data_IF_319849428983
#
_entry.id   IF_319849428983
#
_cell.length_a   1.000
_cell.length_b   1.000
_cell.length_c   1.000
_cell.angle_alpha   90.00
_cell.angle_beta   90.00
_cell.angle_gamma   90.00
#
_symmetry.space_group_name_H-M   'P 1'
#
loop_
_entity.id
_entity.type
_entity.pdbx_description
1 polymer ?
#
# COMPACT_ATOMS: atom_id res chain seq x y z
N UNK A 1 -33.37 -32.69 54.63
CA UNK A 1 -32.72 -32.72 55.70
C UNK A 1 -31.69 -33.68 55.84
N UNK A 2 -31.04 -33.35 56.71
CA UNK A 2 -29.50 -32.82 57.31
C UNK A 2 -28.70 -34.37 57.00
N UNK A 3 -27.64 -34.67 56.53
CA UNK A 3 -25.92 -34.31 57.30
C UNK A 3 -25.45 -35.02 56.54
N UNK A 4 -24.12 -34.04 56.11
CA UNK A 4 -22.99 -34.15 56.74
C UNK A 4 -21.87 -36.09 56.61
N UNK A 5 -20.66 -36.10 56.89
CA UNK A 5 -19.46 -35.34 56.34
C UNK A 5 -18.30 -35.80 55.48
N UNK A 6 -17.57 -35.44 54.90
CA UNK A 6 -16.09 -34.74 54.83
C UNK A 6 -15.10 -36.31 54.41
N UNK A 7 -14.33 -35.68 53.26
CA UNK A 7 -13.30 -35.32 52.87
C UNK A 7 -11.48 -36.20 53.72
N UNK A 8 -11.12 -36.18 52.67
CA UNK A 8 -9.46 -36.22 52.87
C UNK A 8 -9.20 -37.08 51.23
N UNK A 9 -8.41 -36.27 50.09
CA UNK A 9 -7.10 -34.91 50.18
C UNK A 9 -6.15 -35.79 50.09
N UNK A 10 -5.78 -34.90 48.12
CA UNK A 10 -4.55 -34.45 47.87
C UNK A 10 -4.39 -34.67 46.36
N UNK A 11 -4.34 -33.63 45.88
CA UNK A 11 -3.77 -33.03 44.64
C UNK A 11 -2.63 -33.60 44.58
N UNK A 12 -2.64 -33.97 43.01
CA UNK A 12 -0.89 -34.29 42.47
C UNK A 12 -0.47 -33.42 41.06
N UNK A 13 0.26 -32.31 41.62
CA UNK A 13 0.78 -31.26 40.90
C UNK A 13 1.73 -31.10 39.67
N UNK A 14 1.95 -30.57 38.61
CA UNK A 14 2.84 -30.48 37.78
C UNK A 14 4.54 -30.45 38.16
N UNK A 15 5.04 -31.43 37.64
CA UNK A 15 6.56 -30.99 38.10
C UNK A 15 7.33 -30.98 36.49
N UNK A 16 7.82 -29.66 35.70
CA UNK A 16 8.71 -29.46 35.09
C UNK A 16 10.03 -30.30 35.53
N UNK A 17 10.50 -30.70 33.74
CA UNK A 17 11.97 -31.50 33.92
C UNK A 17 12.64 -30.20 33.80
N UNK A 18 14.06 -30.47 34.64
CA UNK A 18 15.63 -29.28 34.75
C UNK A 18 15.65 -29.84 33.09
N UNK A 19 16.46 -28.34 32.93
CA UNK A 19 17.65 -28.24 31.62
C UNK A 19 18.85 -28.99 32.09
N UNK A 20 19.30 -29.01 30.68
CA UNK A 20 20.77 -29.64 30.49
C UNK A 20 21.54 -28.45 30.10
N UNK A 21 22.75 -28.02 31.34
CA UNK A 21 23.19 -27.30 31.22
C UNK A 21 24.75 -28.15 30.81
N UNK A 22 25.48 -27.83 29.48
CA UNK A 22 26.57 -28.67 29.55
C UNK A 22 27.78 -27.65 28.71
N UNK A 23 27.94 -26.88 29.94
CA UNK A 23 29.56 -26.36 29.61
C UNK A 23 30.47 -26.20 28.43
N UNK A 24 30.78 -24.75 28.73
CA UNK A 24 31.57 -24.39 27.58
C UNK A 24 32.95 -24.48 28.45
N UNK A 25 34.24 -24.23 27.25
CA UNK A 25 35.47 -23.93 27.35
C UNK A 25 36.16 -23.45 26.51
N UNK A 26 36.91 -22.24 27.10
CA UNK A 26 37.65 -21.29 25.93
C UNK A 26 39.12 -22.07 26.26
N UNK A 27 39.55 -21.08 25.49
CA UNK A 27 41.33 -21.10 24.95
C UNK A 27 42.04 -21.96 24.13
N UNK A 28 42.65 -20.85 22.88
CA UNK A 28 43.57 -20.10 22.08
C UNK A 28 44.63 -21.28 22.19
N UNK A 29 45.12 -21.00 20.90
CA UNK A 29 46.47 -21.00 19.58
C UNK A 29 47.06 -22.48 20.25
N UNK A 30 47.19 -23.23 18.88
CA UNK A 30 48.48 -23.81 18.48
C UNK A 30 48.94 -23.73 16.91
N UNK A 31 49.82 -22.74 16.79
CA UNK A 31 50.53 -22.29 15.42
C UNK A 31 51.19 -23.69 15.28
N UNK A 32 50.75 -24.57 13.70
CA UNK A 32 51.55 -25.16 13.57
C UNK A 32 52.02 -25.24 11.66
N UNK A 33 53.11 -24.23 11.69
CA UNK A 33 53.75 -24.15 9.78
C UNK A 33 53.68 -25.99 9.19
N UNK A 34 53.05 -25.49 7.95
CA UNK A 34 53.56 -26.79 7.13
C UNK A 34 53.92 -26.02 5.93
N UNK A 35 55.14 -25.65 5.44
CA UNK A 35 55.87 -24.98 4.48
C UNK A 35 55.86 -26.15 3.46
N UNK A 36 55.79 -26.01 2.21
CA UNK A 36 56.53 -26.24 0.90
C UNK A 36 56.03 -27.40 -0.33
N UNK A 37 55.81 -26.94 -1.09
CA UNK A 37 56.11 -27.64 -2.61
C UNK A 37 53.99 -28.47 -3.00
N UNK A 38 53.23 -27.59 -3.54
CA UNK A 38 53.39 -26.89 -5.22
C UNK A 38 53.69 -27.98 -6.11
N UNK A 39 52.48 -27.53 -6.51
CA UNK A 39 52.15 -27.89 -8.69
C UNK A 39 50.47 -27.60 -8.47
N UNK A 40 50.59 -26.68 -9.72
CA UNK A 40 49.62 -26.26 -10.51
C UNK A 40 48.15 -26.72 -10.08
N UNK A 41 47.65 -25.63 -9.42
CA UNK A 41 46.41 -25.01 -9.34
C UNK A 41 46.74 -23.32 -10.13
N UNK A 42 46.70 -22.83 -11.12
CA UNK A 42 46.73 -21.36 -11.40
C UNK A 42 45.43 -20.77 -10.71
N UNK A 43 45.39 -20.34 -8.98
CA UNK A 43 44.83 -19.35 -8.81
C UNK A 43 44.72 -17.89 -9.91
N UNK A 44 44.15 -18.09 -10.93
CA UNK A 44 43.98 -17.25 -12.03
C UNK A 44 42.95 -16.00 -11.13
N UNK A 45 43.26 -15.06 -10.90
CA UNK A 45 42.31 -13.83 -9.79
C UNK A 45 41.30 -13.95 -11.28
N UNK A 46 39.75 -14.35 -10.55
CA UNK A 46 38.63 -13.56 -11.17
C UNK A 46 38.88 -12.27 -10.14
N UNK A 47 39.75 -11.19 -11.03
CA UNK A 47 39.27 -9.99 -10.77
C UNK A 47 37.76 -10.05 -11.64
N UNK A 48 36.62 -10.13 -10.88
CA UNK A 48 35.64 -9.19 -11.01
C UNK A 48 35.73 -7.82 -11.71
N UNK A 49 36.40 -7.68 -12.35
CA UNK A 49 35.63 -5.99 -13.37
C UNK A 49 34.79 -5.93 -13.04
N UNK A 50 34.24 -4.92 -12.37
CA UNK A 50 33.09 -4.62 -11.53
C UNK A 50 33.60 -2.83 -12.51
N UNK A 51 33.87 -3.21 -13.98
CA UNK A 51 33.62 -2.18 -14.89
C UNK A 51 32.09 -1.93 -14.84
N UNK A 52 31.46 -1.41 -14.41
CA UNK A 52 29.82 -0.84 -14.45
C UNK A 52 29.66 -0.56 -15.56
N UNK A 53 29.25 -1.52 -16.66
CA UNK A 53 28.53 -1.61 -17.94
C UNK A 53 28.08 0.13 -17.82
N UNK A 54 28.31 0.71 -18.90
CA UNK A 54 27.31 2.14 -18.70
C UNK A 54 25.53 1.27 -18.81
N UNK A 55 25.08 1.83 -17.68
CA UNK A 55 23.55 1.54 -17.27
C UNK A 55 22.97 2.56 -18.48
N UNK A 56 21.85 1.28 -19.85
CA UNK A 56 21.64 1.90 -20.52
C UNK A 56 20.60 2.62 -19.90
N UNK A 57 20.31 3.99 -20.45
CA UNK A 57 18.88 4.72 -20.25
C UNK A 57 17.85 4.31 -20.44
N UNK A 58 17.23 4.05 -19.44
CA UNK A 58 16.05 2.86 -19.71
C UNK A 58 15.26 4.32 -20.59
N UNK A 59 14.52 3.81 -21.84
CA UNK A 59 13.39 4.83 -22.80
C UNK A 59 12.44 5.48 -21.72
N UNK A 60 12.24 6.89 -22.07
CA UNK A 60 11.42 7.38 -21.00
C UNK A 60 10.12 6.92 -21.27
N UNK A 61 9.37 6.77 -20.59
CA UNK A 61 7.96 7.09 -20.31
C UNK A 61 7.09 7.64 -21.04
N UNK A 62 6.11 7.43 -22.05
CA UNK A 62 5.13 8.14 -22.78
C UNK A 62 3.49 8.20 -22.37
N UNK A 63 3.60 9.12 -21.90
CA UNK A 63 2.66 9.98 -20.86
C UNK A 63 1.47 10.32 -21.51
N UNK A 64 0.75 9.39 -22.25
CA UNK A 64 -0.40 10.02 -23.15
C UNK A 64 -1.29 11.02 -22.81
N UNK A 65 -1.98 10.24 -21.69
CA UNK A 65 -2.86 10.67 -20.31
C UNK A 65 -2.15 11.77 -19.94
N UNK A 66 -3.40 12.40 -19.27
CA UNK A 66 -3.24 13.79 -18.83
C UNK A 66 -3.53 13.32 -17.18
N UNK A 67 -3.18 13.76 -15.97
CA UNK A 67 -3.77 13.32 -14.61
C UNK A 67 -5.16 13.50 -14.64
N UNK A 68 -6.19 14.00 -14.91
CA UNK A 68 -7.28 14.31 -15.05
C UNK A 68 -7.71 13.50 -15.66
N UNK A 69 -7.15 13.30 -17.17
CA UNK A 69 -8.07 11.69 -17.44
C UNK A 69 -7.12 10.35 -16.90
N UNK A 70 -6.75 10.28 -16.14
CA UNK A 70 -5.85 9.34 -15.26
C UNK A 70 -6.96 8.99 -14.18
N UNK A 71 -7.36 10.27 -13.36
CA UNK A 71 -7.72 9.94 -12.18
C UNK A 71 -10.01 9.73 -12.79
N UNK A 72 -10.08 10.29 -13.94
CA UNK A 72 -11.64 10.16 -14.03
C UNK A 72 -11.57 8.43 -14.97
N UNK A 73 -10.47 7.89 -15.62
CA UNK A 73 -10.65 6.82 -16.32
C UNK A 73 -10.20 5.60 -15.36
N UNK A 74 -9.23 6.12 -14.33
CA UNK A 74 -8.66 4.70 -13.94
C UNK A 74 -8.79 4.48 -12.55
N UNK A 75 -8.94 5.88 -11.81
CA UNK A 75 -8.46 5.99 -10.13
C UNK A 75 -10.19 6.23 -9.82
N UNK A 76 -10.53 6.80 -10.27
CA UNK A 76 -11.99 7.10 -9.43
C UNK A 76 -13.16 5.95 -9.86
N UNK A 77 -13.14 5.15 -11.09
CA UNK A 77 -13.91 4.13 -11.30
C UNK A 77 -13.03 2.71 -10.54
N UNK A 78 -11.79 3.06 -10.30
CA UNK A 78 -11.05 1.61 -9.68
C UNK A 78 -11.42 2.10 -7.85
N UNK A 79 -11.26 3.00 -7.48
CA UNK A 79 -11.54 3.13 -5.91
C UNK A 79 -13.07 3.29 -5.64
N UNK A 80 -13.78 3.44 -6.60
CA UNK A 80 -15.68 3.01 -6.42
C UNK A 80 -15.90 2.01 -6.55
N UNK A 81 -15.19 1.02 -7.24
CA UNK A 81 -15.62 -0.39 -7.32
C UNK A 81 -15.07 -0.89 -6.02
N UNK A 82 -13.92 -0.20 -4.80
CA UNK A 82 -13.54 -1.24 -4.24
C UNK A 82 -14.32 -0.04 -2.86
N UNK A 83 -15.06 0.80 -2.76
CA UNK A 83 -15.88 1.56 -2.22
C UNK A 83 -17.63 1.04 -1.76
N UNK A 84 -18.18 0.77 -3.50
CA UNK A 84 -19.35 0.04 -3.23
C UNK A 84 -19.53 -1.28 -3.35
N UNK A 85 -18.45 -2.13 -2.98
CA UNK A 85 -18.54 -3.82 -2.66
C UNK A 85 -19.22 -3.49 -1.54
N UNK A 86 -19.23 -2.62 -0.52
CA UNK A 86 -19.63 -3.09 1.09
C UNK A 86 -20.24 -1.60 0.69
N UNK A 87 -21.43 -1.88 1.40
CA UNK A 87 -22.62 -0.45 1.65
C UNK A 87 -23.64 -1.36 3.21
N UNK A 88 -24.26 -0.37 3.58
CA UNK A 88 -25.36 -0.71 4.37
C UNK A 88 -26.13 0.36 3.69
N UNK A 89 -27.70 0.67 3.39
CA UNK A 89 -28.19 1.43 2.36
C UNK A 89 -29.71 1.44 3.42
N UNK A 90 -30.20 2.52 4.13
CA UNK A 90 -31.09 2.74 4.85
C UNK A 90 -32.10 3.56 3.53
N UNK A 91 -33.47 2.53 2.59
CA UNK A 91 -34.41 2.91 2.06
C UNK A 91 -35.64 2.48 2.75
N UNK A 92 -36.95 3.01 2.05
CA UNK A 92 -38.47 2.91 2.20
C UNK A 92 -38.74 1.41 2.58
N UNK A 93 -37.90 0.20 2.17
CA UNK A 93 -37.92 -1.46 2.04
C UNK A 93 -37.59 -1.56 3.20
N UNK A 94 -36.37 -0.69 4.06
CA UNK A 94 -36.16 -1.24 4.90
C UNK A 94 -34.33 -0.92 5.11
N UNK A 95 -33.39 -2.10 5.90
CA UNK A 95 -32.16 -1.56 5.70
C UNK A 95 -31.11 -2.77 4.26
N UNK A 96 -30.66 -2.53 3.30
CA UNK A 96 -29.77 -3.48 2.39
C UNK A 96 -28.50 -3.54 3.14
N UNK A 97 -28.07 -4.69 3.25
CA UNK A 97 -26.95 -4.93 3.27
C UNK A 97 -25.90 -5.57 2.17
N UNK A 98 -25.44 -4.65 1.33
CA UNK A 98 -24.49 -4.92 0.29
C UNK A 98 -22.62 -5.69 0.49
N UNK A 99 -22.19 -6.32 0.07
CA UNK A 99 -21.08 -6.93 0.62
C UNK A 99 -20.93 -8.67 -0.94
N UNK A 100 -19.64 -8.56 -1.31
CA UNK A 100 -19.20 -9.70 -2.14
C UNK A 100 -19.62 -11.19 -1.22
N UNK A 101 -20.52 -11.96 -2.37
CA UNK A 101 -20.50 -13.03 -1.62
C UNK A 101 -20.31 -14.54 -2.43
N UNK A 102 -19.56 -13.82 -3.80
CA UNK A 102 -19.47 -15.25 -4.38
C UNK A 102 -17.78 -15.26 -5.01
N UNK A 103 -16.98 -16.40 -5.00
CA UNK A 103 -15.33 -16.22 -5.17
C UNK A 103 -15.12 -15.00 -6.40
N UNK A 104 -16.39 -15.11 -7.71
CA UNK A 104 -16.56 -14.13 -8.72
C UNK A 104 -16.33 -12.77 -8.40
N UNK A 105 -17.72 -12.44 -7.26
CA UNK A 105 -17.89 -11.21 -6.85
C UNK A 105 -16.43 -10.69 -6.20
N UNK A 106 -15.92 -11.33 -5.35
CA UNK A 106 -14.36 -11.14 -4.83
C UNK A 106 -12.95 -10.78 -5.52
N UNK A 107 -13.37 -11.56 -6.99
CA UNK A 107 -12.53 -11.41 -7.75
C UNK A 107 -12.72 -10.43 -8.76
N UNK A 108 -13.86 -9.69 -8.42
CA UNK A 108 -13.90 -7.99 -9.32
C UNK A 108 -13.50 -6.94 -8.54
N UNK A 109 -13.61 -7.17 -7.09
CA UNK A 109 -13.67 -6.24 -6.42
C UNK A 109 -11.80 -6.31 -6.32
N UNK A 110 -11.57 -7.09 -6.15
CA UNK A 110 -9.71 -7.05 -6.32
C UNK A 110 -9.22 -7.10 -7.72
N UNK A 111 -9.73 -6.62 -8.96
CA UNK A 111 -9.20 -6.41 -9.93
C UNK A 111 -9.55 -4.41 -9.91
N UNK A 112 -10.42 -4.00 -9.23
CA UNK A 112 -10.89 -2.59 -9.04
C UNK A 112 -9.48 -2.06 -8.45
N UNK A 113 -9.55 -3.04 -7.21
CA UNK A 113 -8.21 -2.32 -6.37
C UNK A 113 -6.77 -2.96 -6.85
N UNK A 114 -6.14 -3.51 -7.79
CA UNK A 114 -5.26 -3.85 -8.86
C UNK A 114 -4.90 -2.74 -9.52
N UNK A 115 -6.37 -2.54 -9.99
CA UNK A 115 -6.11 -1.28 -11.32
C UNK A 115 -5.68 0.22 -10.70
N UNK A 116 -6.21 0.58 -9.03
CA UNK A 116 -6.03 1.45 -8.26
C UNK A 116 -4.49 1.57 -7.85
N UNK A 117 -4.09 0.54 -7.17
CA UNK A 117 -2.88 0.07 -7.18
C UNK A 117 -1.76 0.94 -8.25
N UNK A 118 -1.96 0.31 -9.54
CA UNK A 118 -1.32 0.53 -10.90
C UNK A 118 -1.73 1.94 -11.19
N UNK A 119 -2.68 2.43 -11.44
CA UNK A 119 -3.07 3.46 -11.47
C UNK A 119 -1.65 5.14 -11.06
N UNK A 120 -2.02 4.47 -9.55
CA UNK A 120 -1.50 5.15 -8.61
C UNK A 120 0.36 5.78 -9.13
N UNK A 121 0.84 4.49 -9.70
CA UNK A 121 2.06 4.52 -10.68
C UNK A 121 1.79 5.82 -11.80
N UNK A 122 1.28 5.75 -12.36
CA UNK A 122 0.95 6.39 -13.66
C UNK A 122 0.84 7.73 -13.46
N UNK A 123 0.93 8.23 -12.28
CA UNK A 123 0.33 9.77 -12.10
C UNK A 123 1.88 10.28 -11.16
N UNK A 124 2.91 8.98 -11.18
CA UNK A 124 4.03 9.67 -10.99
C UNK A 124 5.10 9.46 -12.16
N UNK A 125 4.89 9.18 -13.56
CA UNK A 125 5.81 9.68 -14.26
C UNK A 125 5.80 10.98 -15.03
N UNK A 126 7.22 11.68 -14.74
CA UNK A 126 7.61 13.01 -15.06
C UNK A 126 7.33 13.28 -16.52
N UNK A 127 6.75 15.04 -16.08
CA UNK A 127 6.60 15.79 -16.97
C UNK A 127 5.38 15.15 -17.65
N UNK A 128 4.44 14.06 -16.84
CA UNK A 128 3.05 14.00 -17.34
C UNK A 128 1.76 15.34 -17.03
N UNK A 129 0.99 15.82 -17.71
CA UNK A 129 0.51 17.32 -17.81
C UNK A 129 -0.40 16.89 -16.94
N UNK A 130 -1.05 17.98 -16.21
CA UNK A 130 -2.11 17.60 -15.31
C UNK A 130 -3.80 17.51 -16.19
N UNK A 131 -3.84 18.18 -17.48
CA UNK A 131 -5.20 18.46 -18.03
C UNK A 131 -4.61 18.72 -19.47
N UNK A 132 -5.76 18.93 -20.08
CA UNK A 132 -5.89 19.07 -21.82
C UNK A 132 -5.25 20.21 -22.05
N UNK A 133 -4.60 20.65 -22.87
CA UNK A 133 -4.28 22.25 -23.57
C UNK A 133 -5.50 22.81 -23.37
N UNK A 134 -5.69 24.37 -22.85
CA UNK A 134 -6.73 24.85 -22.86
C UNK A 134 -8.00 23.91 -21.93
N UNK A 135 -7.87 22.88 -21.18
CA UNK A 135 -8.79 22.79 -20.23
C UNK A 135 -8.96 24.08 -18.75
N UNK A 136 -10.21 23.75 -18.79
CA UNK A 136 -10.99 25.11 -17.43
C UNK A 136 -10.85 24.07 -16.65
N UNK A 137 -11.11 24.64 -15.38
CA UNK A 137 -11.21 24.00 -13.66
C UNK A 137 -12.47 23.83 -13.36
N UNK A 138 -12.90 22.70 -12.96
CA UNK A 138 -14.16 22.71 -12.38
C UNK A 138 -14.31 23.63 -11.57
N UNK A 139 -15.59 23.37 -10.95
CA UNK A 139 -15.94 24.45 -9.55
C UNK A 139 -15.47 24.00 -8.40
N UNK A 140 -14.86 24.82 -8.06
CA UNK A 140 -13.69 24.40 -6.84
C UNK A 140 -12.28 24.84 -6.91
N UNK A 141 -12.40 23.82 -8.17
CA UNK A 141 -10.54 23.32 -8.69
C UNK A 141 -9.92 24.94 -8.84
N UNK A 142 -8.51 24.52 -8.45
CA UNK A 142 -7.64 25.45 -8.85
C UNK A 142 -7.80 25.45 -10.68
N UNK A 143 -7.16 26.20 -11.51
CA UNK A 143 -6.32 26.24 -12.49
C UNK A 143 -5.51 25.38 -13.18
N UNK A 144 -5.71 24.30 -13.42
CA UNK A 144 -4.84 23.54 -14.43
C UNK A 144 -3.64 23.45 -14.21
N UNK A 145 -2.82 24.67 -14.97
CA UNK A 145 -1.60 25.65 -14.61
C UNK A 145 -0.86 25.49 -13.27
N UNK A 146 -2.40 26.01 -12.25
CA UNK A 146 -1.59 26.31 -11.16
C UNK A 146 -1.10 25.26 -10.21
N UNK A 147 -2.32 24.53 -10.71
CA UNK A 147 -2.13 22.88 -9.67
C UNK A 147 -0.37 22.24 -10.44
N UNK A 148 -0.67 21.99 -12.14
CA UNK A 148 0.88 21.99 -12.36
C UNK A 148 2.10 22.29 -11.50
N UNK A 149 2.15 23.58 -11.09
CA UNK A 149 2.80 24.64 -10.87
C UNK A 149 2.98 24.42 -9.61
N UNK A 150 1.96 24.06 -8.93
CA UNK A 150 1.71 23.46 -7.11
C UNK A 150 2.48 21.95 -7.00
N UNK A 151 2.11 20.88 -8.18
CA UNK A 151 3.14 19.48 -8.28
C UNK A 151 4.40 19.90 -8.55
N UNK A 152 4.99 21.09 -9.13
CA UNK A 152 6.21 20.83 -9.46
C UNK A 152 6.99 21.40 -8.62
N UNK A 153 6.82 22.54 -8.01
CA UNK A 153 6.69 22.96 -6.17
C UNK A 153 7.50 22.00 -5.98
N UNK A 154 6.16 21.09 -4.89
CA UNK A 154 6.03 20.46 -3.56
C UNK A 154 6.12 18.63 -4.62
N UNK A 155 6.68 18.69 -5.12
CA UNK A 155 6.96 17.13 -5.78
C UNK A 155 7.16 15.92 -4.75
N UNK A 156 7.98 15.98 -3.70
CA UNK A 156 8.00 15.23 -3.11
C UNK A 156 6.87 14.43 -2.31
N UNK A 157 5.37 15.93 -1.76
CA UNK A 157 4.63 15.67 -1.32
C UNK A 157 3.52 14.97 -2.43
N UNK A 158 3.52 15.37 -3.56
CA UNK A 158 2.46 14.64 -4.30
C UNK A 158 3.19 13.38 -4.47
N UNK A 159 4.06 12.83 -4.69
CA UNK A 159 5.11 11.67 -4.47
C UNK A 159 4.39 10.46 -3.12
N UNK A 160 4.32 11.64 -2.21
CA UNK A 160 4.38 11.31 -0.40
C UNK A 160 2.42 10.45 -0.47
N UNK A 161 1.97 11.58 -1.49
CA UNK A 161 0.33 11.45 -1.24
C UNK A 161 0.06 10.38 -2.10
N UNK A 162 0.45 10.45 -3.30
CA UNK A 162 0.34 9.02 -4.39
C UNK A 162 0.75 7.48 -3.56
N UNK A 163 1.89 7.22 -2.74
CA UNK A 163 2.24 6.12 -2.25
C UNK A 163 1.45 5.82 -0.93
N UNK A 164 0.97 7.31 -0.76
CA UNK A 164 -0.03 6.87 0.51
C UNK A 164 -1.45 6.13 0.01
N UNK A 165 -2.31 6.56 -1.17
CA UNK A 165 -3.34 5.81 -1.70
C UNK A 165 -3.10 4.45 -1.84
N UNK A 166 -1.58 4.61 -2.43
CA UNK A 166 -1.36 2.80 -2.90
C UNK A 166 -1.13 2.09 -1.29
N UNK A 167 -0.45 2.82 -0.56
CA UNK A 167 -0.35 1.48 0.87
C UNK A 167 -1.80 1.27 1.61
N UNK A 168 -2.47 1.87 1.52
CA UNK A 168 -4.24 2.02 1.62
C UNK A 168 -4.76 1.15 1.36
N UNK A 169 -4.51 1.36 -0.26
CA UNK A 169 -5.20 0.09 -0.91
C UNK A 169 -4.37 -1.43 -1.34
N UNK A 170 -3.16 -1.53 -0.58
CA UNK A 170 -2.72 -2.51 -0.44
C UNK A 170 -3.38 -3.00 0.84
N UNK A 171 -4.23 -2.54 1.80
CA UNK A 171 -4.69 -2.72 3.03
C UNK A 171 -5.85 -3.23 2.61
N UNK A 172 -6.80 -2.75 1.66
CA UNK A 172 -7.91 -3.15 0.98
C UNK A 172 -7.77 -4.59 0.60
N UNK A 173 -6.68 -4.55 -0.75
CA UNK A 173 -6.53 -5.51 -1.24
C UNK A 173 -6.02 -6.72 -0.43
N UNK A 174 -5.18 -6.86 0.49
CA UNK A 174 -5.09 -7.50 1.94
C UNK A 174 -6.77 -8.23 2.56
N UNK A 175 -7.53 -7.41 2.67
CA UNK A 175 -9.21 -7.86 3.32
C UNK A 175 -9.56 -8.47 2.28
N UNK A 176 -9.71 -7.91 0.91
CA UNK A 176 -10.53 -8.61 -0.09
C UNK A 176 -9.47 -9.92 -0.13
N UNK A 177 -8.42 -10.33 0.00
CA UNK A 177 -8.12 -11.64 0.08
C UNK A 177 -8.59 -12.58 0.89
N UNK A 178 -8.50 -11.96 1.94
CA UNK A 178 -9.37 -12.75 2.94
C UNK A 178 -10.73 -12.85 3.27
N UNK A 179 -11.51 -12.35 2.02
CA UNK A 179 -13.05 -12.11 2.06
C UNK A 179 -13.39 -11.13 3.72
N UNK A 180 -12.62 -10.09 3.98
CA UNK A 180 -12.85 -9.97 5.32
C UNK A 180 -13.50 -9.03 4.61
N UNK A 181 -14.93 -8.27 4.91
CA UNK A 181 -15.93 -6.95 4.71
C UNK A 181 -15.69 -6.16 5.73
N UNK A 182 -15.43 -6.62 6.78
CA UNK A 182 -14.76 -5.53 7.74
C UNK A 182 -14.12 -4.59 7.37
N UNK A 183 -12.83 -5.24 7.31
CA UNK A 183 -11.47 -5.18 6.98
C UNK A 183 -11.54 -4.23 5.77
N UNK A 184 -12.68 -4.67 4.67
CA UNK A 184 -12.64 -3.73 3.44
C UNK A 184 -13.25 -2.62 3.78
N UNK A 185 -14.36 -2.49 5.08
CA UNK A 185 -15.17 -0.97 5.32
C UNK A 185 -14.07 -0.23 6.12
N UNK A 186 -12.80 -0.98 7.19
CA UNK A 186 -11.99 0.12 7.56
C UNK A 186 -10.89 0.27 6.48
N UNK A 187 -10.44 -0.14 5.37
CA UNK A 187 -9.64 0.10 4.27
C UNK A 187 -10.17 1.39 3.55
N UNK A 188 -11.66 0.46 2.96
CA UNK A 188 -12.34 1.89 2.60
C UNK A 188 -12.19 2.88 3.02
N UNK A 189 -12.08 3.56 4.00
CA UNK A 189 -12.50 4.98 5.18
C UNK A 189 -11.24 5.27 5.10
N UNK A 190 -9.49 4.35 5.49
CA UNK A 190 -8.48 5.24 5.38
C UNK A 190 -8.39 5.33 3.44
N UNK A 191 -8.46 4.58 2.74
CA UNK A 191 -8.39 4.88 1.02
C UNK A 191 -8.98 6.60 1.34
N UNK A 192 -10.22 7.03 1.70
CA UNK A 192 -10.54 8.30 1.40
C UNK A 192 -9.84 9.42 1.77
N UNK A 193 -9.44 8.64 3.00
CA UNK A 193 -8.48 10.13 3.60
C UNK A 193 -7.17 9.87 2.96
N UNK A 194 -6.43 9.07 2.44
CA UNK A 194 -5.91 9.17 1.34
C UNK A 194 -5.86 10.07 0.55
N UNK A 195 -6.51 9.96 -0.67
CA UNK A 195 -7.64 10.51 -1.49
C UNK A 195 -7.92 11.73 -1.25
N UNK A 196 -8.29 12.38 0.01
CA UNK A 196 -8.69 14.13 0.16
C UNK A 196 -7.50 14.33 0.84
N UNK A 197 -6.37 13.62 1.60
CA UNK A 197 -5.39 14.71 1.69
C UNK A 197 -4.71 15.06 0.61
N UNK A 198 -4.58 14.13 -0.46
CA UNK A 198 -3.75 15.11 -1.87
C UNK A 198 -4.70 16.09 -2.42
N UNK A 199 -6.10 15.87 -2.47
CA UNK A 199 -6.91 16.97 -2.91
C UNK A 199 -7.02 18.04 -2.45
N UNK A 200 -7.12 17.88 -1.64
CA UNK A 200 -7.11 19.69 -0.85
C UNK A 200 -5.61 19.76 -0.60
N UNK A 201 -4.43 19.53 -0.94
CA UNK A 201 -3.06 19.76 -1.14
C UNK A 201 -3.25 20.39 -2.54
N UNK A 202 -3.44 19.85 -3.64
CA UNK A 202 -3.31 20.23 -4.91
C UNK A 202 -4.54 20.31 -5.77
N UNK A 203 -5.75 20.17 -5.25
CA UNK A 203 -7.22 20.02 -6.53
C UNK A 203 -7.59 21.44 -5.99
N UNK A 204 -8.60 21.18 -5.19
CA UNK A 204 -9.21 22.16 -4.67
C UNK A 204 -9.23 23.18 -3.46
N UNK A 205 -9.69 24.51 -3.95
CA UNK A 205 -9.46 25.82 -2.86
C UNK A 205 -10.94 25.39 -2.39
N UNK A 206 -11.20 25.61 -0.25
CA UNK A 206 -12.53 25.99 -0.09
C UNK A 206 -12.80 27.79 -0.20
N UNK A 207 -13.18 28.36 -1.18
CA UNK A 207 -13.70 29.70 -1.19
C UNK A 207 -14.39 29.56 0.10
N UNK A 208 -13.29 31.20 -0.03
CA UNK A 208 -13.52 31.73 1.66
C UNK A 208 -15.11 32.58 1.75
N UNK A 209 -15.73 32.12 0.22
CA UNK A 209 -17.07 32.81 0.59
C UNK A 209 -17.73 31.85 -0.87
N UNK A 210 -18.87 31.42 -0.63
CA UNK A 210 -19.96 30.67 -1.24
C UNK A 210 -20.31 31.99 -2.56
N UNK A 211 -20.33 31.11 -4.08
CA UNK A 211 -20.88 32.48 -5.02
C UNK A 211 -22.29 32.81 -4.51
N UNK A 212 -22.74 33.99 -4.87
CA UNK A 212 -24.43 34.46 -4.26
C UNK A 212 -24.92 33.67 -5.76
N UNK A 213 -25.75 32.68 -4.97
CA UNK A 213 -27.27 32.38 -5.85
C UNK A 213 -27.23 33.20 -7.29
N UNK A 214 -26.90 33.37 -8.55
CA UNK A 214 -27.54 34.01 -9.63
C UNK A 214 -29.04 34.36 -9.46
N UNK A 215 -29.83 35.26 -9.50
CA UNK A 215 -31.45 35.41 -9.33
C UNK A 215 -31.64 35.09 -10.87
#
# INVERSE_FOLDING_TARGET
>A
MKFGLRSRGRTRTNRLSPARRFRQRPLWAVLALVMGCGVLYGVDRWQSADAAAPKADAPAFQAHATIHELMEHMVDPAADGVWDAVAVISNEAGVEKRQPRTPEEWQAVRAHAMMLLEAMNLLLIEGRRVAAPGAEAHFGEHPPAQIEAMIKENRPAFIGFTEGVRQTTLQALAAIDKQDVQGLVVAGGHLDEACEACHISFWYSIPATLPKAAK
#
